data_IF_333871969052
#
_entry.id   IF_333871969052
#
_cell.length_a   1.000
_cell.length_b   1.000
_cell.length_c   1.000
_cell.angle_alpha   90.00
_cell.angle_beta   90.00
_cell.angle_gamma   90.00
#
_symmetry.space_group_name_H-M   'P 1'
#
loop_
_entity.id
_entity.type
_entity.pdbx_description
1 polymer ?
#
# COMPACT_ATOMS: atom_id res chain seq x y z
N UNK A 1 -7.63 -22.60 -4.37
CA UNK A 1 -6.82 -21.41 -4.56
C UNK A 1 -5.55 -21.68 -4.43
N UNK A 2 -4.68 -20.82 -5.15
CA UNK A 2 -3.31 -21.01 -5.19
C UNK A 2 -3.26 -19.38 -4.09
N UNK A 3 -2.31 -19.55 -3.54
CA UNK A 3 -1.56 -18.44 -2.22
C UNK A 3 -0.77 -17.69 -2.64
N UNK A 4 -0.58 -17.89 -3.52
CA UNK A 4 0.46 -16.72 -4.16
C UNK A 4 0.61 -16.97 -6.02
N UNK A 5 1.10 -16.06 -6.97
CA UNK A 5 0.93 -16.47 -8.00
C UNK A 5 1.86 -15.41 -8.58
N UNK A 6 2.90 -15.30 -9.60
CA UNK A 6 3.83 -14.39 -10.08
C UNK A 6 3.36 -14.90 -12.06
N UNK A 7 3.48 -13.03 -12.10
CA UNK A 7 2.90 -13.08 -13.53
C UNK A 7 4.61 -12.09 -14.19
N UNK A 8 5.56 -13.23 -14.80
CA UNK A 8 6.95 -12.92 -15.17
C UNK A 8 7.30 -12.62 -16.34
N UNK A 9 6.45 -13.28 -17.34
CA UNK A 9 7.09 -12.71 -19.09
C UNK A 9 5.64 -12.47 -19.91
N UNK A 10 6.15 -12.38 -21.12
CA UNK A 10 5.15 -11.58 -22.11
C UNK A 10 5.40 -9.95 -21.91
N UNK A 11 4.53 -9.45 -22.91
CA UNK A 11 4.76 -7.76 -23.23
C UNK A 11 3.92 -6.88 -22.07
N UNK A 12 3.99 -5.85 -21.24
CA UNK A 12 3.30 -5.64 -20.25
C UNK A 12 1.67 -5.33 -20.34
N UNK A 13 1.48 -4.97 -21.46
CA UNK A 13 0.00 -5.46 -21.72
C UNK A 13 -0.66 -6.94 -21.90
N UNK A 14 -0.09 -7.65 -22.15
CA UNK A 14 -0.14 -9.03 -21.84
C UNK A 14 -0.15 -9.56 -20.21
N UNK A 15 0.72 -9.18 -19.67
CA UNK A 15 1.06 -9.15 -18.12
C UNK A 15 -0.22 -8.35 -17.71
N UNK A 16 -0.76 -7.44 -17.86
CA UNK A 16 -1.88 -6.32 -16.96
C UNK A 16 -3.29 -7.42 -17.68
N UNK A 17 -3.75 -7.76 -18.83
CA UNK A 17 -4.35 -8.78 -19.01
C UNK A 17 -4.33 -9.64 -18.44
N UNK A 18 -3.61 -10.60 -17.99
CA UNK A 18 -3.93 -11.52 -17.11
C UNK A 18 -4.27 -11.08 -15.83
N UNK A 19 -2.95 -10.16 -15.26
CA UNK A 19 -3.55 -9.31 -13.97
C UNK A 19 -5.81 -9.25 -13.85
N UNK A 20 -5.92 -8.50 -15.36
CA UNK A 20 -7.01 -8.67 -15.19
C UNK A 20 -8.07 -9.74 -14.77
N UNK A 21 -7.71 -10.69 -15.37
CA UNK A 21 -8.38 -11.90 -15.26
C UNK A 21 -8.69 -12.49 -14.29
N UNK A 22 -7.27 -12.34 -13.45
CA UNK A 22 -7.17 -12.78 -11.99
C UNK A 22 -8.00 -12.02 -11.26
N UNK A 23 -8.16 -10.84 -11.25
CA UNK A 23 -8.48 -9.79 -10.24
C UNK A 23 -10.26 -10.00 -11.04
N UNK A 24 -11.07 -10.52 -11.93
CA UNK A 24 -12.51 -10.59 -12.00
C UNK A 24 -12.40 -12.17 -11.24
N UNK A 25 -11.52 -13.17 -11.84
CA UNK A 25 -11.95 -14.71 -11.09
C UNK A 25 -11.97 -14.37 -9.51
N UNK A 26 -11.07 -13.38 -8.96
CA UNK A 26 -11.63 -13.29 -7.51
C UNK A 26 -12.80 -12.24 -7.09
N UNK A 27 -13.29 -11.32 -8.02
CA UNK A 27 -14.57 -10.41 -7.73
C UNK A 27 -15.67 -11.64 -7.64
N UNK A 28 -15.47 -12.45 -8.39
CA UNK A 28 -16.57 -13.45 -9.25
C UNK A 28 -16.63 -14.58 -8.23
N UNK A 29 -15.67 -14.74 -7.46
CA UNK A 29 -15.50 -15.55 -6.04
C UNK A 29 -16.07 -14.51 -4.87
N UNK A 30 -16.51 -13.43 -5.11
CA UNK A 30 -16.79 -13.15 -3.45
C UNK A 30 -15.40 -12.45 -3.13
N UNK A 31 -14.50 -12.26 -3.25
CA UNK A 31 -13.09 -12.50 -2.67
C UNK A 31 -12.74 -10.60 -2.83
N UNK A 32 -12.71 -10.08 -1.97
CA UNK A 32 -12.03 -8.61 -2.36
C UNK A 32 -10.58 -8.78 -3.05
N UNK A 33 -10.34 -7.53 -4.20
CA UNK A 33 -9.13 -7.55 -4.69
C UNK A 33 -8.89 -6.18 -4.24
N UNK A 34 -7.77 -6.38 -3.78
CA UNK A 34 -7.07 -4.62 -3.94
C UNK A 34 -5.88 -4.86 -4.56
N UNK A 35 -5.79 -3.69 -5.28
CA UNK A 35 -4.62 -3.52 -6.47
C UNK A 35 -4.00 -2.08 -6.57
N UNK A 36 -2.80 -1.94 -6.58
CA UNK A 36 -1.58 -1.22 -6.62
C UNK A 36 -1.51 -0.23 -7.96
N UNK A 37 -2.13 0.56 -8.62
CA UNK A 37 -2.70 0.92 -9.96
C UNK A 37 -1.25 1.57 -10.11
N UNK A 38 -0.72 1.68 -11.02
CA UNK A 38 0.83 3.05 -11.01
C UNK A 38 0.08 3.64 -12.97
N UNK A 39 -0.92 3.11 -13.60
CA UNK A 39 -1.06 3.28 -14.56
C UNK A 39 -2.78 3.58 -15.36
N UNK A 40 -3.67 3.43 -13.82
CA UNK A 40 -5.00 3.20 -14.32
C UNK A 40 -5.62 2.55 -14.68
N UNK A 41 -4.91 1.62 -15.36
CA UNK A 41 -4.59 0.54 -16.04
C UNK A 41 -6.06 -0.72 -15.75
N UNK A 42 -6.53 -0.54 -14.43
CA UNK A 42 -8.04 -1.32 -13.96
C UNK A 42 -8.88 -0.47 -13.49
N UNK A 43 -8.76 1.00 -13.77
CA UNK A 43 -10.32 1.63 -13.64
C UNK A 43 -11.37 1.08 -14.67
N UNK A 44 -11.41 0.14 -15.39
CA UNK A 44 -12.21 -0.43 -16.39
C UNK A 44 -12.91 -1.63 -15.91
N UNK A 45 -12.86 -2.07 -14.60
CA UNK A 45 -13.26 -2.78 -14.16
C UNK A 45 -14.16 -2.55 -13.44
N UNK A 46 -14.87 -1.24 -13.49
CA UNK A 46 -16.40 -1.00 -12.74
C UNK A 46 -16.99 -0.34 -13.88
N UNK A 47 -16.43 -0.75 -15.42
CA UNK A 47 -17.18 -0.40 -16.75
C UNK A 47 -17.76 -1.87 -16.96
N UNK A 48 -19.03 -1.94 -17.68
CA UNK A 48 -19.38 -3.30 -18.27
C UNK A 48 -18.40 -3.28 -19.51
N UNK A 49 -18.71 -4.59 -19.74
CA UNK A 49 -17.81 -5.57 -21.08
C UNK A 49 -18.15 -4.39 -22.02
N UNK A 50 -17.59 -4.06 -22.73
CA UNK A 50 -17.85 -2.81 -24.24
C UNK A 50 -18.56 -3.92 -25.22
N UNK A 51 -18.17 -5.47 -25.15
CA UNK A 51 -18.74 -6.25 -25.89
C UNK A 51 -19.90 -6.83 -25.61
N UNK A 52 -20.53 -5.87 -25.93
CA UNK A 52 -22.15 -6.58 -25.38
C UNK A 52 -22.65 -7.31 -26.51
N UNK A 53 -22.63 -7.14 -27.61
CA UNK A 53 -22.96 -8.66 -29.08
C UNK A 53 -22.53 -9.13 -28.64
N UNK A 54 -21.23 -9.52 -28.24
CA UNK A 54 -20.87 -11.15 -28.17
C UNK A 54 -21.37 -11.95 -27.40
N UNK A 55 -21.68 -10.99 -26.16
CA UNK A 55 -22.19 -11.73 -24.75
C UNK A 55 -23.51 -12.41 -25.16
N UNK A 56 -24.28 -11.02 -25.90
CA UNK A 56 -25.90 -11.54 -26.90
C UNK A 56 -25.97 -13.03 -27.64
N UNK A 57 -24.68 -13.29 -28.16
CA UNK A 57 -24.29 -14.56 -29.30
C UNK A 57 -24.57 -15.76 -28.27
N UNK A 58 -24.06 -15.59 -27.00
CA UNK A 58 -23.55 -16.76 -26.19
C UNK A 58 -24.92 -17.21 -25.48
N UNK A 59 -26.28 -16.32 -25.70
CA UNK A 59 -27.36 -16.47 -24.83
C UNK A 59 -27.21 -16.54 -23.56
N UNK A 60 -26.32 -15.23 -22.96
CA UNK A 60 -26.41 -15.42 -21.84
C UNK A 60 -27.36 -13.93 -21.85
N UNK A 61 -28.17 -14.10 -20.49
CA UNK A 61 -29.54 -13.16 -20.41
C UNK A 61 -29.14 -12.55 -19.22
N UNK A 62 -28.07 -12.04 -19.32
CA UNK A 62 -27.34 -10.87 -17.96
C UNK A 62 -26.14 -9.62 -18.59
N UNK A 63 -27.39 -8.67 -18.46
CA UNK A 63 -26.90 -7.35 -18.46
C UNK A 63 -25.25 -7.55 -18.80
N UNK A 64 -24.36 -6.84 -19.10
CA UNK A 64 -22.65 -7.37 -18.71
C UNK A 64 -22.90 -5.21 -17.41
N UNK A 65 -22.43 -5.57 -16.18
CA UNK A 65 -22.83 -5.19 -15.25
C UNK A 65 -21.12 -4.86 -14.73
N UNK A 66 -20.35 -4.01 -14.72
CA UNK A 66 -19.00 -3.95 -14.05
C UNK A 66 -18.85 -4.51 -12.34
N UNK A 67 -17.44 -5.12 -11.90
CA UNK A 67 -17.67 -5.04 -10.50
C UNK A 67 -17.52 -3.59 -9.63
N UNK A 68 -18.32 -3.95 -8.29
CA UNK A 68 -18.17 -2.90 -7.67
C UNK A 68 -16.58 -2.50 -7.49
N UNK A 69 -16.33 -1.59 -7.45
CA UNK A 69 -14.71 -0.39 -7.32
C UNK A 69 -14.45 0.61 -6.78
N UNK A 70 -13.40 0.97 -5.83
CA UNK A 70 -13.38 2.29 -5.80
C UNK A 70 -11.85 2.67 -5.97
N UNK A 71 -11.72 3.81 -6.24
CA UNK A 71 -10.78 4.11 -6.49
C UNK A 71 -10.19 4.72 -5.09
N UNK A 72 -8.54 4.46 -4.48
CA UNK A 72 -8.08 5.22 -3.38
C UNK A 72 -7.11 6.20 -4.12
N UNK A 73 -7.13 7.57 -3.64
CA UNK A 73 -6.01 8.53 -4.34
C UNK A 73 -5.62 8.62 -3.54
N UNK A 74 -3.78 8.25 -3.69
CA UNK A 74 -2.59 8.93 -2.76
C UNK A 74 -1.94 10.09 -2.61
N UNK A 75 -1.86 11.51 -1.68
CA UNK A 75 -2.35 11.17 -0.46
C UNK A 75 -3.44 11.52 0.35
N UNK A 76 -4.52 11.72 -1.15
CA UNK A 76 -5.80 12.31 -0.23
C UNK A 76 -6.97 11.19 0.27
N UNK A 77 -6.93 9.87 -0.36
CA UNK A 77 -8.33 9.06 0.65
C UNK A 77 -6.94 8.28 1.46
N UNK A 78 -5.84 8.22 0.99
CA UNK A 78 -5.28 7.03 1.48
C UNK A 78 -3.78 7.62 1.83
N UNK A 79 -3.40 7.99 2.91
CA UNK A 79 -2.07 8.54 3.60
C UNK A 79 -1.18 7.59 4.13
N UNK A 80 0.32 7.94 4.20
CA UNK A 80 0.88 7.11 4.82
C UNK A 80 0.79 7.31 6.72
N UNK A 81 0.38 6.04 7.09
CA UNK A 81 0.60 6.16 8.59
C UNK A 81 1.51 5.93 8.93
N UNK A 82 2.60 6.55 9.71
CA UNK A 82 4.08 6.79 10.64
C UNK A 82 3.80 5.96 11.50
N UNK A 83 3.15 5.46 11.62
CA UNK A 83 2.85 4.24 13.14
C UNK A 83 3.15 2.85 12.64
N UNK A 84 2.99 2.82 11.19
CA UNK A 84 2.84 1.31 10.27
C UNK A 84 4.04 1.19 9.91
N UNK A 85 5.08 2.25 9.46
CA UNK A 85 6.31 1.97 9.40
C UNK A 85 7.29 1.54 9.79
N UNK A 86 8.04 0.96 9.39
CA UNK A 86 9.62 0.48 10.53
C UNK A 86 10.52 2.15 10.15
N UNK A 87 10.65 2.39 11.54
CA UNK A 87 11.59 3.64 11.48
C UNK A 87 12.92 3.41 10.51
N UNK A 88 13.55 2.23 10.89
CA UNK A 88 14.74 2.05 10.12
C UNK A 88 15.29 1.99 8.64
N UNK A 89 13.53 1.53 8.28
CA UNK A 89 13.34 1.53 7.14
C UNK A 89 13.20 2.83 5.79
N UNK A 90 12.52 3.44 6.90
CA UNK A 90 12.16 4.95 6.46
C UNK A 90 13.47 5.98 6.65
N UNK A 91 14.29 5.49 7.57
CA UNK A 91 15.75 6.55 7.64
C UNK A 91 16.57 6.01 5.98
N UNK A 92 16.52 4.69 6.03
CA UNK A 92 17.26 4.30 4.85
C UNK A 92 16.77 4.40 3.61
N UNK A 93 15.66 4.65 3.48
CA UNK A 93 14.60 5.30 2.44
C UNK A 93 15.05 6.71 1.65
N UNK A 94 15.53 7.34 2.71
CA UNK A 94 15.96 8.74 2.42
C UNK A 94 17.83 8.60 2.92
N UNK A 95 18.34 7.76 2.82
CA UNK A 95 19.83 7.40 2.72
C UNK A 95 20.56 8.67 4.06
N UNK A 96 19.77 8.99 5.02
CA UNK A 96 20.15 9.49 6.18
C UNK A 96 21.27 8.74 7.14
N UNK A 97 21.43 7.88 6.71
CA UNK A 97 22.53 6.82 7.25
C UNK A 97 22.99 6.32 8.69
N UNK A 98 23.64 5.67 8.89
CA UNK A 98 23.62 5.27 10.59
C UNK A 98 24.60 6.27 11.32
N UNK A 99 24.08 7.58 11.97
CA UNK A 99 24.53 8.34 12.82
C UNK A 99 23.49 8.70 13.92
N UNK A 100 24.22 9.23 15.20
CA UNK A 100 22.92 9.89 15.70
C UNK A 100 21.76 10.86 15.57
N UNK A 101 21.80 11.42 14.29
CA UNK A 101 20.37 12.20 13.93
C UNK A 101 19.51 11.23 13.32
N UNK A 102 19.68 10.12 12.42
CA UNK A 102 19.14 8.93 11.90
C UNK A 102 18.51 7.88 12.97
N UNK A 103 19.35 7.64 14.19
CA UNK A 103 19.15 6.97 15.43
C UNK A 103 18.04 7.63 16.63
N UNK A 104 18.28 9.70 16.33
CA UNK A 104 17.37 9.84 17.26
C UNK A 104 15.78 9.88 16.39
N UNK A 105 15.67 10.10 15.23
CA UNK A 105 14.38 9.78 14.09
C UNK A 105 14.11 8.71 14.47
N UNK A 106 14.49 7.22 13.92
CA UNK A 106 14.42 6.34 14.77
C UNK A 106 13.70 5.72 16.27
N UNK A 107 14.39 6.54 16.78
CA UNK A 107 13.76 6.36 18.08
C UNK A 107 12.72 7.23 18.64
N UNK A 108 12.31 8.06 17.96
CA UNK A 108 11.19 9.40 18.19
C UNK A 108 9.96 8.16 17.39
N UNK A 109 10.45 7.81 16.06
CA UNK A 109 9.17 6.94 15.39
C UNK A 109 9.11 5.68 16.32
N UNK A 110 9.72 5.11 16.99
CA UNK A 110 9.46 3.78 17.80
C UNK A 110 8.82 4.09 18.99
N UNK A 111 9.32 4.74 19.94
CA UNK A 111 8.71 5.32 21.23
C UNK A 111 7.33 5.74 21.65
N UNK A 112 6.48 6.29 20.32
CA UNK A 112 5.43 6.41 20.37
C UNK A 112 4.85 6.03 19.09
N UNK A 113 3.63 5.65 18.56
CA UNK A 113 2.49 5.50 17.80
C UNK A 113 2.30 7.23 17.37
N UNK A 114 3.41 7.69 16.71
CA UNK A 114 3.31 9.05 15.96
C UNK A 114 2.27 8.63 14.70
N UNK A 115 1.21 9.11 14.10
CA UNK A 115 0.38 8.91 13.28
C UNK A 115 0.58 10.28 12.10
N UNK A 116 1.18 11.36 12.22
CA UNK A 116 2.06 12.14 11.43
C UNK A 116 3.22 12.84 11.65
N UNK A 117 3.53 13.76 11.08
CA UNK A 117 4.75 14.60 10.74
C UNK A 117 5.55 15.32 12.01
N UNK A 118 4.17 16.07 12.62
CA UNK A 118 4.39 17.39 13.36
C UNK A 118 4.30 16.31 14.46
N UNK A 119 3.63 15.69 14.77
CA UNK A 119 4.53 15.10 16.42
C UNK A 119 5.75 13.83 16.41
N UNK A 120 6.29 13.71 15.26
CA UNK A 120 7.32 13.19 15.38
C UNK A 120 8.28 14.47 15.25
N UNK A 121 8.04 15.74 14.68
CA UNK A 121 9.18 16.72 15.06
C UNK A 121 9.02 17.16 16.44
N UNK A 122 7.80 17.42 17.16
CA UNK A 122 7.84 17.18 18.72
C UNK A 122 8.52 16.52 19.67
N UNK A 123 7.86 15.25 19.10
CA UNK A 123 8.83 14.28 19.82
C UNK A 123 10.27 14.37 19.80
N UNK A 124 11.49 14.73 18.77
CA UNK A 124 12.55 15.11 18.40
C UNK A 124 13.27 16.80 19.58
N UNK A 125 11.92 17.44 18.99
CA UNK A 125 12.29 18.27 20.36
C UNK A 125 12.53 18.10 22.03
N UNK A 126 11.36 17.22 22.59
CA UNK A 126 11.41 16.67 23.27
C UNK A 126 12.58 15.95 24.25
N UNK A 127 13.44 15.18 23.03
CA UNK A 127 14.44 14.62 23.16
C UNK A 127 15.93 15.06 24.35
N UNK A 128 16.06 14.28 25.69
CA UNK A 128 16.90 15.14 26.24
C UNK A 128 18.65 15.94 25.84
N UNK A 129 18.84 16.71 25.91
CA UNK A 129 20.18 16.88 25.27
C UNK A 129 21.24 16.14 25.89
N UNK A 130 21.28 15.30 27.09
CA UNK A 130 22.00 13.23 27.28
C UNK A 130 22.24 12.73 26.19
N UNK A 131 21.13 12.76 25.65
CA UNK A 131 21.07 11.91 24.82
C UNK A 131 21.35 12.29 23.17
N UNK A 132 20.84 13.54 22.46
CA UNK A 132 20.69 14.44 21.58
C UNK A 132 21.10 15.85 21.74
N UNK A 133 23.02 16.06 21.31
CA UNK A 133 23.15 17.06 21.38
C UNK A 133 21.96 18.35 20.52
N UNK A 134 21.98 20.02 21.23
CA UNK A 134 21.56 20.46 20.50
C UNK A 134 21.34 20.76 18.80
N UNK A 135 22.58 20.59 18.49
CA UNK A 135 23.26 20.63 16.74
C UNK A 135 22.22 19.98 16.11
N UNK A 136 22.35 18.16 16.76
CA UNK A 136 21.97 16.95 16.15
C UNK A 136 20.55 16.97 16.07
N UNK A 137 19.60 17.24 17.30
CA UNK A 137 18.32 17.80 17.17
C UNK A 137 17.76 18.87 16.01
N UNK A 138 18.99 19.79 15.80
CA UNK A 138 18.54 20.67 15.03
C UNK A 138 18.80 20.31 13.73
N UNK A 139 19.61 19.55 13.19
CA UNK A 139 19.62 18.50 12.39
C UNK A 139 18.21 17.76 12.14
N UNK A 140 18.19 16.53 12.64
CA UNK A 140 16.72 15.71 12.35
C UNK A 140 15.49 16.71 12.41
N UNK A 141 15.52 17.67 13.10
CA UNK A 141 14.22 18.72 13.15
C UNK A 141 14.67 19.20 11.37
N UNK A 142 15.37 19.81 10.82
CA UNK A 142 15.25 20.05 9.19
C UNK A 142 15.21 18.73 8.21
N UNK A 143 15.64 17.76 8.68
CA UNK A 143 15.63 16.65 7.86
C UNK A 143 13.95 16.13 7.81
N UNK A 144 13.55 16.26 8.98
CA UNK A 144 11.76 15.68 8.83
C UNK A 144 11.02 16.62 8.63
N UNK A 145 11.14 17.64 8.27
CA UNK A 145 10.57 19.28 8.03
C UNK A 145 10.49 19.16 6.59
N UNK A 146 11.70 18.79 5.92
CA UNK A 146 12.29 18.87 4.58
C UNK A 146 11.54 17.62 3.92
N UNK A 147 11.68 16.42 4.28
CA UNK A 147 10.46 15.05 4.00
C UNK A 147 9.24 15.73 4.49
N UNK A 148 8.33 16.71 5.55
CA UNK A 148 7.18 17.15 4.77
C UNK A 148 6.82 18.31 4.17
N UNK A 149 8.06 18.83 3.73
CA UNK A 149 8.27 19.77 2.35
C UNK A 149 7.64 19.20 1.01
N UNK A 150 8.64 18.19 0.91
CA UNK A 150 8.45 17.31 -0.37
C UNK A 150 7.50 16.76 -0.25
N UNK A 151 7.03 16.05 0.80
CA UNK A 151 5.51 14.97 0.87
C UNK A 151 4.48 15.66 1.55
N UNK A 152 4.29 16.68 1.11
CA UNK A 152 3.43 17.69 2.07
C UNK A 152 1.91 16.94 1.60
N UNK A 153 1.32 16.68 3.03
CA UNK A 153 -0.16 15.88 3.62
C UNK A 153 0.24 14.29 3.35
N UNK A 154 1.42 13.70 2.63
CA UNK A 154 1.19 12.18 2.53
C UNK A 154 1.50 11.56 4.23
N UNK A 155 2.37 12.52 5.18
CA UNK A 155 2.19 11.46 6.32
C UNK A 155 1.42 12.34 7.71
N UNK A 156 0.28 12.30 6.95
CA UNK A 156 -0.99 12.95 7.55
C UNK A 156 -2.40 12.11 8.38
N UNK A 157 -1.96 11.02 9.49
CA UNK A 157 -2.63 9.84 9.82
C UNK A 157 -2.73 8.71 9.37
N UNK A 158 -3.61 8.16 9.97
CA UNK A 158 -4.17 6.55 9.89
C UNK A 158 -4.84 6.66 8.92
N UNK A 159 -4.67 5.31 7.69
CA UNK A 159 -5.71 4.78 7.03
C UNK A 159 -6.88 4.32 7.73
N UNK A 160 -7.93 4.17 6.69
CA UNK A 160 -9.11 3.48 7.19
C UNK A 160 -9.19 2.40 6.01
N UNK A 161 -8.37 1.33 6.92
CA UNK A 161 -8.09 -0.10 5.88
C UNK A 161 -9.12 -0.60 6.06
N UNK A 162 -10.48 -0.78 6.74
CA UNK A 162 -11.66 -1.32 6.75
C UNK A 162 -12.40 -1.16 5.61
N UNK A 163 -11.82 0.40 5.17
CA UNK A 163 -12.94 0.50 3.89
C UNK A 163 -12.24 0.16 2.74
N UNK A 164 -10.39 0.46 3.10
CA UNK A 164 -9.97 -0.72 1.80
C UNK A 164 -10.11 -2.49 1.40
N UNK A 165 -10.11 -3.14 3.00
CA UNK A 165 -10.34 -4.43 3.28
C UNK A 165 -12.38 -5.06 2.92
N UNK A 166 -12.91 -3.77 2.59
CA UNK A 166 -14.49 -4.02 3.20
C UNK A 166 -15.19 -5.15 1.71
N UNK A 167 -15.69 -5.75 2.23
CA UNK A 167 -15.97 -7.22 0.84
C UNK A 167 -17.81 -6.56 0.93
N UNK A 168 -17.96 -7.10 -0.52
CA UNK A 168 -19.35 -6.44 -0.61
C UNK A 168 -20.16 -6.85 -0.45
N UNK A 169 -21.33 -6.81 -0.10
CA UNK A 169 -22.54 -7.69 0.63
C UNK A 169 -23.42 -8.49 -0.30
N UNK A 170 -23.49 -8.80 -1.72
CA UNK A 170 -23.36 -9.18 -3.14
C UNK A 170 -22.46 -10.27 -3.33
N UNK A 171 -23.22 -11.23 -3.65
CA UNK A 171 -22.10 -12.66 -4.03
C UNK A 171 -20.48 -12.28 -5.27
N UNK A 172 -20.70 -11.07 -5.31
CA UNK A 172 -20.04 -10.57 -6.12
C UNK A 172 -18.82 -9.21 -5.28
N UNK A 173 -17.35 -10.11 -4.91
CA UNK A 173 -16.46 -9.02 -4.57
C UNK A 173 -16.02 -7.81 -4.64
N UNK A 174 -15.63 -6.55 -3.67
CA UNK A 174 -15.14 -5.33 -4.53
C UNK A 174 -13.65 -5.14 -4.80
N UNK A 175 -13.17 -4.63 -6.17
CA UNK A 175 -11.56 -4.02 -6.00
C UNK A 175 -11.80 -2.55 -5.33
N UNK A 176 -10.82 -2.93 -4.21
CA UNK A 176 -10.22 -1.93 -4.26
C UNK A 176 -8.79 -1.55 -4.68
N UNK A 177 -9.10 0.04 -5.81
CA UNK A 177 -7.81 0.10 -6.81
C UNK A 177 -7.07 1.73 -6.00
N UNK A 178 -5.49 1.25 -5.26
CA UNK A 178 -5.02 2.25 -4.95
C UNK A 178 -4.22 2.95 -5.95
N UNK A 179 -4.66 3.77 -5.56
CA UNK A 179 -3.99 4.96 -7.49
C UNK A 179 -2.51 5.06 -6.64
N UNK A 180 -0.99 4.69 -7.57
CA UNK A 180 -0.07 5.21 -7.41
C UNK A 180 0.20 5.77 -8.43
N UNK A 181 -0.21 6.49 -9.46
CA UNK A 181 0.25 7.18 -10.13
C UNK A 181 0.16 8.62 -10.12
N UNK A 182 1.53 9.33 -9.96
CA UNK A 182 2.32 10.26 -10.35
C UNK A 182 3.18 10.01 -9.03
N UNK A 183 3.39 9.08 -8.24
CA UNK A 183 3.71 9.20 -7.38
C UNK A 183 5.44 8.86 -7.43
N UNK A 184 6.45 9.19 -7.01
CA UNK A 184 7.69 9.08 -6.70
C UNK A 184 8.05 7.65 -6.58
N UNK A 185 9.26 6.75 -6.79
CA UNK A 185 9.47 5.01 -6.49
C UNK A 185 9.41 5.02 -4.84
N UNK A 186 9.88 6.27 -3.85
CA UNK A 186 9.72 6.18 -2.55
C UNK A 186 8.29 6.38 -1.87
N UNK A 187 7.46 7.43 -2.54
CA UNK A 187 6.44 7.47 -2.06
C UNK A 187 5.65 6.12 -2.55
N UNK A 188 5.67 5.16 -3.83
CA UNK A 188 4.76 4.07 -4.20
C UNK A 188 5.24 3.00 -2.87
N UNK A 189 6.67 2.87 -2.12
CA UNK A 189 6.85 2.00 -1.59
C UNK A 189 6.28 2.35 -0.06
N UNK A 190 6.21 3.84 -0.01
CA UNK A 190 6.20 4.36 1.76
C UNK A 190 4.18 3.63 1.38
N UNK A 191 3.83 4.05 0.31
CA UNK A 191 2.15 3.86 0.44
C UNK A 191 2.05 2.36 0.46
N UNK A 192 2.59 1.62 -0.24
CA UNK A 192 2.26 0.38 -0.57
C UNK A 192 2.57 -0.52 0.81
N UNK A 193 3.78 -0.41 1.40
CA UNK A 193 4.30 -1.06 2.82
C UNK A 193 3.09 0.02 4.00
N UNK A 194 2.16 1.15 4.10
CA UNK A 194 1.93 1.38 4.62
C UNK A 194 0.24 0.66 4.79
N UNK A 195 0.03 0.81 3.53
CA UNK A 195 -1.32 -0.48 3.13
C UNK A 195 -1.83 -1.85 3.30
N UNK A 196 -0.38 -2.40 3.09
CA UNK A 196 0.03 -3.47 3.34
C UNK A 196 0.40 -4.29 4.61
N UNK A 197 1.24 -3.28 5.78
CA UNK A 197 1.02 -3.37 7.25
C UNK A 197 -0.58 -3.24 7.26
N UNK A 198 -1.04 -2.25 7.31
CA UNK A 198 -2.74 -1.94 7.84
C UNK A 198 -3.12 -3.27 8.02
N UNK A 199 -3.19 -3.48 6.24
CA UNK A 199 -4.29 -5.01 6.27
C UNK A 199 -3.66 -6.08 6.87
N UNK A 200 -2.62 -6.86 7.80
CA UNK A 200 -1.85 -7.65 7.91
C UNK A 200 -2.23 -7.21 9.63
N UNK A 201 -2.26 -5.60 10.15
CA UNK A 201 -3.06 -5.65 11.53
C UNK A 201 -4.68 -5.76 12.18
N UNK A 202 -5.32 -5.11 10.44
CA UNK A 202 -6.91 -5.65 10.33
C UNK A 202 -6.86 -6.50 10.18
N UNK A 203 -6.48 -7.60 9.57
CA UNK A 203 -7.05 -9.11 9.53
C UNK A 203 -6.72 -9.93 10.91
N UNK A 204 -5.32 -9.45 11.39
CA UNK A 204 -4.82 -10.32 12.91
C UNK A 204 -6.19 -9.65 13.53
N UNK A 205 -6.53 -9.03 14.11
CA UNK A 205 -7.47 -8.20 15.06
C UNK A 205 -9.14 -9.29 14.70
N UNK A 206 -9.15 -9.39 13.63
CA UNK A 206 -9.93 -10.11 13.65
C UNK A 206 -10.47 -11.85 13.38
N UNK A 207 -8.76 -12.43 13.79
CA UNK A 207 -8.61 -13.78 14.23
C UNK A 207 -8.25 -14.57 13.12
N UNK A 208 -8.17 -15.66 13.24
CA UNK A 208 -7.82 -17.04 12.25
C UNK A 208 -9.32 -16.96 11.00
N UNK A 209 -8.90 -17.48 9.66
CA UNK A 209 -9.90 -17.67 9.35
C UNK A 209 -9.67 -18.91 8.20
N UNK A 210 -10.89 -19.60 7.71
CA UNK A 210 -10.54 -20.85 6.50
C UNK A 210 -11.05 -20.07 5.55
N UNK A 211 -11.17 -18.98 5.25
CA UNK A 211 -11.60 -18.29 4.25
C UNK A 211 -10.48 -16.89 3.74
N UNK A 212 -9.96 -16.82 2.02
CA UNK A 212 -9.45 -15.73 1.91
C UNK A 212 -10.35 -15.07 1.89
N UNK A 213 -9.54 -13.72 2.92
CA UNK A 213 -10.35 -12.71 3.23
C UNK A 213 -10.06 -11.65 2.00
N UNK A 214 -8.58 -11.26 1.45
CA UNK A 214 -8.58 -10.54 0.44
C UNK A 214 -7.44 -10.76 -0.66
N UNK A 215 -7.37 -10.68 -1.59
CA UNK A 215 -6.05 -11.01 -2.66
C UNK A 215 -5.45 -9.33 -3.04
N UNK A 216 -4.30 -9.38 -2.91
CA UNK A 216 -3.52 -8.25 -3.09
C UNK A 216 -2.45 -8.34 -4.47
N UNK A 217 -3.07 -7.42 -5.15
CA UNK A 217 -2.25 -7.72 -6.46
C UNK A 217 -0.99 -6.28 -6.95
N UNK A 218 -0.06 -6.36 -6.99
CA UNK A 218 1.54 -5.58 -7.15
C UNK A 218 1.41 -5.84 -8.62
N UNK A 219 0.83 -5.39 -9.76
CA UNK A 219 0.94 -4.98 -10.68
C UNK A 219 2.70 -4.41 -11.17
N UNK A 220 3.28 -4.64 -12.01
CA UNK A 220 4.74 -3.91 -11.77
C UNK A 220 5.24 -3.89 -10.43
N UNK A 221 5.77 -4.70 -10.02
CA UNK A 221 5.97 -5.42 -8.51
C UNK A 221 7.60 -4.70 -8.50
N UNK A 222 8.05 -4.85 -9.55
CA UNK A 222 10.07 -4.25 -9.91
C UNK A 222 10.03 -2.78 -9.61
N UNK A 223 8.88 -1.92 -9.79
CA UNK A 223 8.88 -0.63 -9.65
C UNK A 223 8.33 0.19 -8.57
N UNK A 224 7.87 -0.65 -7.72
CA UNK A 224 7.54 -0.78 -6.24
C UNK A 224 8.32 -1.13 -5.04
N UNK A 225 8.86 -2.80 -5.36
CA UNK A 225 9.95 -2.84 -4.23
C UNK A 225 10.86 -3.39 -5.38
N UNK A 226 11.82 -2.33 -5.16
CA UNK A 226 13.05 -2.90 -6.02
C UNK A 226 13.95 -3.91 -5.82
N UNK A 227 14.17 -4.73 -6.08
CA UNK A 227 15.01 -6.10 -5.98
C UNK A 227 16.23 -5.90 -5.49
N UNK A 228 16.50 -4.90 -6.25
CA UNK A 228 18.38 -4.09 -6.04
C UNK A 228 18.60 -3.44 -4.76
N UNK A 229 17.69 -3.41 -4.37
CA UNK A 229 17.45 -2.07 -2.95
C UNK A 229 17.36 -2.93 -1.61
N UNK A 230 18.49 -3.32 -1.27
CA UNK A 230 18.21 -3.79 0.10
C UNK A 230 17.44 -2.58 1.20
N UNK A 231 16.37 -2.34 1.09
CA UNK A 231 15.17 -1.94 2.11
C UNK A 231 14.66 -2.96 3.31
N UNK A 232 14.80 -2.53 3.85
CA UNK A 232 13.97 -3.76 5.58
C UNK A 232 12.13 -3.24 5.05
N UNK A 233 11.60 -2.12 4.51
CA UNK A 233 10.38 -2.15 4.06
C UNK A 233 9.77 -3.04 2.93
N UNK A 234 10.75 -3.20 2.00
CA UNK A 234 10.45 -3.94 1.12
C UNK A 234 10.51 -5.64 1.69
N UNK A 235 11.30 -5.83 2.22
CA UNK A 235 11.28 -7.27 2.86
C UNK A 235 9.96 -6.93 3.69
N UNK A 236 9.70 -6.21 4.37
CA UNK A 236 8.20 -6.38 5.25
C UNK A 236 7.39 -6.56 4.64
N UNK A 237 6.71 -5.53 3.46
CA UNK A 237 5.95 -5.67 2.43
C UNK A 237 6.45 -7.51 2.07
N UNK A 238 7.34 -7.83 1.46
CA UNK A 238 7.12 -9.74 1.16
C UNK A 238 7.04 -10.34 2.15
N UNK A 239 7.24 -10.26 3.29
CA UNK A 239 6.80 -11.29 4.54
C UNK A 239 5.61 -10.56 4.91
N UNK A 240 4.84 -9.45 5.10
CA UNK A 240 3.21 -9.53 4.95
C UNK A 240 2.47 -10.32 3.95
N UNK A 241 2.78 -9.75 3.23
CA UNK A 241 2.25 -10.51 1.56
C UNK A 241 2.24 -11.99 1.84
N UNK A 242 3.00 -12.79 2.32
CA UNK A 242 3.35 -14.31 2.72
C UNK A 242 2.20 -14.73 3.72
N UNK A 243 2.30 -14.02 5.03
CA UNK A 243 1.50 -13.54 6.02
C UNK A 243 -0.19 -13.59 5.62
N UNK A 244 -0.66 -12.97 5.10
CA UNK A 244 -1.74 -12.21 4.51
C UNK A 244 -2.34 -13.51 3.74
N UNK A 245 -1.45 -14.71 3.21
CA UNK A 245 -2.24 -15.45 1.77
C UNK A 245 -2.25 -16.83 2.80
N UNK A 246 -2.27 -16.71 4.19
CA UNK A 246 -2.34 -18.07 5.28
C UNK A 246 -2.98 -17.48 6.33
#
# INVERSE_FOLDING_TARGET
LFGKTFVFSGSEQERNHVMHVLIESCLLSNIPAIVFDQGENFVGLKQPSPDAKALKKSKVEIEPVGFPAKVFNVPFDLKVDLKLLNPAGLTQLFALGKNPVSKAVETVLAESPKSNIDQVLEGIRAVPEAQLKDFQKKRALRIVKLLNLRYAGFFNGPNNIAEVAKSWIRAIGRASLVNLKGLDARQSLLAVHSVVMGLKEFYAKKGASTELRAIVFLPEAERVIPIEAENVLSDEIAKALVELAG
#
